data_IF_114793308806
#
_entry.id   IF_114793308806
#
_cell.length_a   1.000
_cell.length_b   1.000
_cell.length_c   1.000
_cell.angle_alpha   90.00
_cell.angle_beta   90.00
_cell.angle_gamma   90.00
#
_symmetry.space_group_name_H-M   'P 1'
#
loop_
_entity.id
_entity.type
_entity.pdbx_description
1 polymer ?
#
# COMPACT_ATOMS: atom_id res chain seq x y z
N UNK A 1 34.65 -54.38 -46.36
CA UNK A 1 34.58 -53.91 -44.81
C UNK A 1 34.49 -52.59 -44.86
N UNK A 2 33.73 -51.61 -45.43
CA UNK A 2 34.62 -50.21 -45.38
C UNK A 2 33.16 -49.33 -45.64
N UNK A 3 32.06 -49.76 -44.87
CA UNK A 3 30.53 -49.17 -44.92
C UNK A 3 30.39 -49.41 -43.35
N UNK A 4 31.15 -49.58 -42.38
CA UNK A 4 30.56 -49.33 -40.97
C UNK A 4 31.65 -48.37 -40.62
N UNK A 5 32.81 -48.14 -40.70
CA UNK A 5 33.32 -47.10 -40.37
C UNK A 5 32.67 -45.25 -40.85
N UNK A 6 32.61 -45.69 -41.77
CA UNK A 6 31.32 -44.41 -42.18
C UNK A 6 29.80 -44.41 -41.54
N UNK A 7 29.08 -45.60 -41.07
CA UNK A 7 28.14 -45.06 -39.69
C UNK A 7 28.63 -45.29 -38.45
N UNK A 8 29.83 -45.54 -38.26
CA UNK A 8 30.13 -44.97 -37.02
C UNK A 8 30.47 -43.53 -36.84
N UNK A 9 30.99 -42.86 -37.87
CA UNK A 9 31.32 -41.60 -38.11
C UNK A 9 30.14 -40.48 -38.34
N UNK A 10 29.57 -40.88 -39.15
CA UNK A 10 27.87 -40.50 -39.07
C UNK A 10 26.94 -40.30 -37.53
N UNK A 11 26.80 -41.48 -36.72
CA UNK A 11 26.24 -41.26 -36.24
C UNK A 11 27.18 -39.99 -34.75
N UNK A 12 28.45 -39.83 -34.87
CA UNK A 12 29.22 -39.22 -33.98
C UNK A 12 29.26 -37.73 -34.60
N UNK A 13 28.71 -37.52 -35.65
CA UNK A 13 28.46 -36.36 -35.96
C UNK A 13 27.01 -35.49 -35.56
N UNK A 14 25.71 -36.61 -35.49
CA UNK A 14 24.95 -36.63 -35.21
C UNK A 14 24.29 -36.49 -34.23
N UNK A 15 25.05 -36.87 -33.29
CA UNK A 15 25.61 -36.81 -31.53
C UNK A 15 25.99 -35.72 -31.24
N UNK A 16 27.06 -35.03 -31.97
CA UNK A 16 27.71 -33.67 -31.95
C UNK A 16 26.61 -32.62 -31.79
N UNK A 17 25.92 -33.09 -33.05
CA UNK A 17 24.85 -31.80 -33.65
C UNK A 17 24.15 -31.66 -32.69
N UNK A 18 23.44 -32.92 -31.98
CA UNK A 18 22.57 -32.63 -31.22
C UNK A 18 22.52 -32.34 -29.73
N UNK A 19 24.27 -32.54 -29.51
CA UNK A 19 24.03 -31.53 -28.25
C UNK A 19 24.50 -30.39 -28.40
N UNK A 20 25.17 -29.75 -29.35
CA UNK A 20 25.01 -28.42 -29.75
C UNK A 20 24.00 -28.02 -30.22
N UNK A 21 22.62 -28.52 -30.86
CA UNK A 21 21.38 -28.07 -30.64
C UNK A 21 20.53 -27.78 -28.69
N UNK A 22 20.82 -28.95 -28.45
CA UNK A 22 20.88 -29.05 -27.05
C UNK A 22 21.04 -27.93 -26.24
N UNK A 23 22.31 -27.68 -26.48
CA UNK A 23 22.87 -26.35 -25.35
C UNK A 23 22.43 -24.92 -25.72
N UNK A 24 22.48 -24.76 -27.67
CA UNK A 24 22.09 -23.45 -27.84
C UNK A 24 19.90 -23.16 -27.24
N UNK A 25 19.51 -24.53 -27.42
CA UNK A 25 18.04 -24.82 -26.83
C UNK A 25 18.15 -24.69 -25.16
N UNK A 26 19.01 -24.28 -24.36
CA UNK A 26 19.08 -24.31 -22.85
C UNK A 26 18.10 -22.50 -22.79
N UNK A 27 16.70 -22.67 -22.07
CA UNK A 27 16.63 -21.43 -21.47
C UNK A 27 17.50 -20.48 -21.17
N UNK A 28 17.63 -18.94 -21.20
CA UNK A 28 18.52 -18.25 -20.58
C UNK A 28 18.16 -18.64 -19.24
N UNK A 29 18.70 -17.88 -17.87
CA UNK A 29 17.88 -17.79 -16.81
C UNK A 29 17.54 -16.48 -16.81
N UNK A 30 16.23 -15.78 -16.48
CA UNK A 30 15.73 -15.20 -15.92
C UNK A 30 15.91 -14.11 -15.10
N UNK A 31 16.67 -13.29 -15.15
CA UNK A 31 16.69 -12.05 -14.29
C UNK A 31 15.67 -11.46 -13.85
N UNK A 32 14.92 -11.87 -12.22
CA UNK A 32 13.85 -11.32 -12.02
C UNK A 32 14.16 -9.65 -11.90
N UNK A 33 14.03 -8.81 -11.88
CA UNK A 33 14.68 -7.47 -11.83
C UNK A 33 14.18 -6.68 -10.83
N UNK A 34 15.18 -6.39 -10.09
CA UNK A 34 15.41 -5.47 -9.24
C UNK A 34 14.12 -5.08 -8.29
N UNK A 35 13.89 -5.16 -6.53
CA UNK A 35 13.23 -4.49 -5.97
C UNK A 35 13.62 -3.20 -5.77
N UNK A 36 12.09 -2.31 -5.60
CA UNK A 36 12.00 -1.10 -5.23
C UNK A 36 11.71 -0.72 -4.10
N UNK A 37 12.52 -0.21 -3.08
CA UNK A 37 12.03 0.19 -1.94
C UNK A 37 11.34 1.32 -1.94
N UNK A 38 10.21 1.59 -1.68
CA UNK A 38 9.79 3.09 -1.18
C UNK A 38 9.84 3.05 0.11
N UNK A 39 10.39 4.30 0.85
CA UNK A 39 10.43 4.75 2.28
C UNK A 39 9.61 5.97 2.30
N UNK A 40 8.26 5.84 2.95
CA UNK A 40 7.67 7.27 3.09
C UNK A 40 6.98 7.02 4.44
N UNK A 41 6.28 7.98 4.75
CA UNK A 41 5.17 8.20 6.11
C UNK A 41 4.60 9.00 6.21
N UNK A 42 3.70 8.96 7.13
CA UNK A 42 2.36 9.61 7.12
C UNK A 42 1.27 8.68 6.81
N UNK A 43 -0.25 9.37 6.99
CA UNK A 43 -1.25 8.49 6.68
C UNK A 43 -2.48 9.48 6.48
N UNK A 44 -2.98 9.23 5.26
CA UNK A 44 -4.38 10.21 4.47
C UNK A 44 -3.26 11.06 3.42
N UNK A 45 -3.95 11.96 2.59
CA UNK A 45 -3.53 13.19 1.76
C UNK A 45 -2.65 14.49 1.98
N UNK A 46 -2.97 14.28 3.84
CA UNK A 46 -1.61 15.35 3.74
C UNK A 46 -2.08 16.57 3.88
N UNK A 47 -3.38 16.96 3.72
CA UNK A 47 -4.11 18.40 3.55
C UNK A 47 -5.04 18.76 4.91
N UNK A 48 -4.83 20.02 5.51
CA UNK A 48 -5.77 20.48 6.41
C UNK A 48 -5.31 19.67 7.68
N UNK A 49 -6.07 19.48 8.69
CA UNK A 49 -5.86 18.76 9.65
C UNK A 49 -4.95 17.33 9.99
N UNK A 50 -4.02 16.98 10.81
CA UNK A 50 -3.51 16.13 11.22
C UNK A 50 -4.12 15.85 12.52
N UNK A 51 -4.79 14.17 12.53
CA UNK A 51 -5.56 13.91 13.66
C UNK A 51 -4.35 13.87 15.37
N UNK A 52 -3.30 12.85 14.62
CA UNK A 52 -2.48 12.93 15.96
C UNK A 52 -2.18 13.93 16.22
N UNK A 53 -1.65 14.68 14.98
CA UNK A 53 -0.84 15.93 15.47
C UNK A 53 -2.07 16.75 16.41
N UNK A 54 -3.34 17.04 16.16
CA UNK A 54 -4.39 17.45 16.59
C UNK A 54 -4.02 17.09 18.30
N UNK A 55 -4.32 15.59 18.09
CA UNK A 55 -3.99 14.78 19.69
C UNK A 55 -2.81 15.13 20.31
N UNK A 56 -2.06 15.54 19.66
CA UNK A 56 -0.62 15.82 20.14
C UNK A 56 -0.44 17.50 20.93
N UNK A 57 -0.87 18.31 19.89
CA UNK A 57 -1.16 19.26 20.67
C UNK A 57 -2.06 20.05 22.12
N UNK A 58 -3.45 18.73 21.70
CA UNK A 58 -4.03 18.38 22.75
C UNK A 58 -3.41 18.47 24.42
N UNK A 59 -2.93 17.11 24.31
CA UNK A 59 -1.90 16.60 25.17
C UNK A 59 -0.90 17.60 25.59
N UNK A 60 -0.54 19.06 24.94
CA UNK A 60 0.33 19.62 25.20
C UNK A 60 -0.52 21.20 25.59
N UNK A 61 -1.95 20.93 26.02
CA UNK A 61 -2.79 22.10 26.50
C UNK A 61 -2.73 23.19 25.66
N UNK A 62 -3.11 22.92 24.28
CA UNK A 62 -3.04 23.66 23.21
C UNK A 62 -5.24 23.87 23.00
N UNK A 63 -5.69 24.88 23.01
CA UNK A 63 -6.97 25.02 23.04
C UNK A 63 -7.61 24.25 21.52
N UNK A 64 -8.93 23.81 21.33
CA UNK A 64 -9.32 23.26 20.34
C UNK A 64 -9.27 24.29 19.28
N UNK A 65 -9.66 25.61 19.69
CA UNK A 65 -9.31 27.39 18.37
C UNK A 65 -8.11 27.07 18.10
N UNK A 66 -7.26 27.25 18.97
CA UNK A 66 -5.45 27.22 18.68
C UNK A 66 -4.92 26.33 17.42
N UNK A 67 -5.90 24.90 17.90
CA UNK A 67 -5.62 23.65 16.93
C UNK A 67 -5.97 23.95 15.74
N UNK A 68 -7.33 24.37 15.46
CA UNK A 68 -7.78 24.82 14.73
C UNK A 68 -7.03 25.99 13.40
N UNK A 69 -6.67 26.80 13.96
CA UNK A 69 -5.98 28.20 14.05
C UNK A 69 -4.50 27.75 13.12
N UNK A 70 -4.19 27.11 13.80
CA UNK A 70 -2.86 26.28 13.79
C UNK A 70 -2.83 25.35 12.00
N UNK A 71 -3.84 24.60 11.93
CA UNK A 71 -3.77 23.97 10.96
C UNK A 71 -4.78 24.48 9.25
N UNK A 72 -5.40 25.26 9.66
CA UNK A 72 -6.45 26.26 8.91
C UNK A 72 -6.01 27.59 9.00
N UNK A 73 -4.76 28.26 8.53
CA UNK A 73 -4.07 29.20 8.27
C UNK A 73 -5.42 30.66 7.76
N UNK A 74 -5.51 31.52 8.49
CA UNK A 74 -6.67 32.83 8.45
C UNK A 74 -8.30 32.51 8.65
N UNK A 75 -8.51 31.10 9.34
CA UNK A 75 -9.59 30.64 9.62
C UNK A 75 -9.63 31.25 10.83
N UNK A 76 -10.95 32.03 11.34
CA UNK A 76 -11.37 32.15 12.62
C UNK A 76 -12.65 31.52 13.28
N UNK A 77 -12.07 31.25 14.68
CA UNK A 77 -13.48 29.91 15.19
C UNK A 77 -14.41 31.02 15.71
N UNK A 78 -15.43 30.54 14.97
CA UNK A 78 -16.72 31.31 15.59
C UNK A 78 -17.67 30.22 16.02
N UNK A 79 -18.88 30.50 17.06
CA UNK A 79 -19.61 30.01 17.73
C UNK A 79 -20.64 29.91 16.45
N UNK A 80 -21.50 28.85 16.26
CA UNK A 80 -23.37 28.58 15.12
C UNK A 80 -24.12 28.20 16.32
N UNK A 81 -25.29 29.02 15.81
CA UNK A 81 -26.21 28.30 16.33
C UNK A 81 -26.71 27.24 16.08
N UNK A 82 -26.44 25.99 16.87
CA UNK A 82 -26.53 24.66 16.00
C UNK A 82 -28.25 24.25 16.52
N UNK A 83 -28.69 23.55 15.66
CA UNK A 83 -29.59 22.91 16.64
C UNK A 83 -29.60 21.79 17.26
N UNK A 84 -30.78 21.73 18.34
CA UNK A 84 -30.48 21.17 19.31
C UNK A 84 -30.43 19.44 19.08
N UNK A 85 -30.51 18.89 17.85
CA UNK A 85 -30.62 17.79 17.53
C UNK A 85 -30.02 18.05 16.16
N UNK A 86 -28.56 17.24 15.82
CA UNK A 86 -27.29 16.96 14.51
C UNK A 86 -27.80 15.51 14.16
N UNK A 87 -28.33 15.08 12.98
CA UNK A 87 -28.52 13.91 12.06
C UNK A 87 -26.75 13.54 11.79
N UNK A 88 -26.39 12.64 11.88
CA UNK A 88 -24.91 12.46 11.45
C UNK A 88 -24.58 11.42 10.55
N UNK A 89 -25.84 10.71 10.21
CA UNK A 89 -25.75 9.97 8.95
C UNK A 89 -25.01 8.53 9.62
N UNK A 90 -24.76 8.10 10.43
CA UNK A 90 -24.30 6.89 11.29
C UNK A 90 -24.71 5.47 10.28
N UNK A 91 -26.41 5.62 10.22
CA UNK A 91 -26.67 4.83 9.87
C UNK A 91 -27.48 4.56 8.38
N UNK A 92 -27.52 5.61 7.85
CA UNK A 92 -27.71 5.76 5.96
C UNK A 92 -27.09 4.46 5.78
N UNK A 93 -28.43 4.10 4.92
CA UNK A 93 -27.86 2.81 4.13
C UNK A 93 -27.53 1.44 4.92
N UNK A 94 -27.93 1.16 6.45
CA UNK A 94 -28.17 0.30 7.13
C UNK A 94 -29.43 -0.51 7.38
N UNK A 95 -29.50 -1.57 6.66
CA UNK A 95 -31.03 -2.47 7.06
C UNK A 95 -30.54 -2.80 8.73
N UNK A 96 -30.43 -3.26 9.18
CA UNK A 96 -30.12 -3.16 10.62
C UNK A 96 -28.92 -2.59 11.55
N UNK A 97 -29.21 -2.63 13.19
CA UNK A 97 -27.87 -2.29 13.66
C UNK A 97 -28.60 -2.69 14.94
N UNK A 98 -27.30 -3.11 15.12
CA UNK A 98 -26.63 -3.56 16.75
C UNK A 98 -25.60 -2.36 17.52
N UNK A 99 -26.18 -1.66 18.28
CA UNK A 99 -25.04 -0.54 19.18
C UNK A 99 -25.46 -0.92 20.51
N UNK A 100 -24.16 -1.22 21.31
CA UNK A 100 -24.07 -0.71 22.30
C UNK A 100 -23.23 0.42 22.74
N UNK A 101 -23.57 1.17 23.82
CA UNK A 101 -22.46 1.91 24.46
C UNK A 101 -22.39 1.91 25.81
N UNK A 102 -21.14 2.23 26.06
CA UNK A 102 -20.41 1.87 27.36
C UNK A 102 -20.12 3.64 27.50
N UNK A 103 -20.73 4.00 29.27
CA UNK A 103 -20.13 5.46 29.54
C UNK A 103 -18.59 4.98 29.05
N UNK A 104 -18.15 6.43 28.44
CA UNK A 104 -16.70 7.01 28.31
C UNK A 104 -16.24 7.80 29.42
N UNK A 105 -15.52 6.77 30.29
CA UNK A 105 -14.75 6.78 31.58
C UNK A 105 -13.29 7.97 31.18
N UNK A 106 -13.93 9.08 31.66
CA UNK A 106 -12.84 10.40 31.55
C UNK A 106 -11.85 9.81 31.84
N UNK A 107 -10.74 9.42 31.59
CA UNK A 107 -8.87 9.36 31.93
C UNK A 107 -8.59 10.95 31.94
#
# INVERSE_FOLDING_TARGET
MARSRKAASLRRIALLAAAVVMLVLLPAPAFAGRTVVITGGGWGHGIGMSQYGAYGRALNGRSAANILEHYYSGAQVSFANMPARVRVGLLEGRRSISATSSLFDSG
#
